data_IF_790049237869
#
_entry.id   IF_790049237869
#
_cell.length_a   1.000
_cell.length_b   1.000
_cell.length_c   1.000
_cell.angle_alpha   90.00
_cell.angle_beta   90.00
_cell.angle_gamma   90.00
#
_symmetry.space_group_name_H-M   'P 1'
#
loop_
_entity.id
_entity.type
_entity.pdbx_description
1 polymer ?
#
# COMPACT_ATOMS: atom_id res chain seq x y z
N UNK A 1 -45.28 -15.92 8.33
CA UNK A 1 -44.40 -15.00 7.58
C UNK A 1 -44.02 -13.88 8.15
N UNK A 2 -43.45 -13.84 9.77
CA UNK A 2 -43.52 -12.24 10.52
C UNK A 2 -41.98 -12.88 11.52
N UNK A 3 -41.61 -14.25 11.29
CA UNK A 3 -40.36 -14.50 12.33
C UNK A 3 -39.21 -14.94 11.04
N UNK A 4 -39.04 -13.94 10.33
CA UNK A 4 -37.37 -14.04 9.92
C UNK A 4 -36.66 -12.32 10.23
N UNK A 5 -37.74 -11.14 10.59
CA UNK A 5 -37.19 -9.92 11.03
C UNK A 5 -36.49 -10.15 12.57
N UNK A 6 -36.69 -11.07 13.53
CA UNK A 6 -36.01 -11.25 14.40
C UNK A 6 -34.09 -11.74 14.37
N UNK A 7 -33.84 -12.13 13.52
CA UNK A 7 -32.60 -12.46 13.82
C UNK A 7 -31.39 -11.33 13.22
N UNK A 8 -31.74 -10.11 12.64
CA UNK A 8 -30.47 -8.99 11.89
C UNK A 8 -30.31 -8.16 13.35
N UNK A 9 -30.30 -8.27 14.95
CA UNK A 9 -29.97 -7.78 15.67
C UNK A 9 -28.88 -8.16 17.17
N UNK A 10 -28.05 -9.19 16.53
CA UNK A 10 -27.02 -9.75 17.13
C UNK A 10 -25.82 -9.76 16.95
N UNK A 11 -25.11 -8.46 15.48
CA UNK A 11 -24.05 -8.01 15.53
C UNK A 11 -23.74 -7.35 16.28
N UNK A 12 -23.08 -7.76 17.03
CA UNK A 12 -22.72 -5.72 18.14
C UNK A 12 -21.93 -5.25 17.12
N UNK A 13 -22.72 -4.15 17.23
CA UNK A 13 -22.76 -2.64 16.92
C UNK A 13 -21.08 -2.06 16.65
N UNK A 14 -19.86 -2.54 16.76
CA UNK A 14 -18.84 -2.23 16.44
C UNK A 14 -18.59 -0.96 15.09
N UNK A 15 -19.07 0.11 15.82
CA UNK A 15 -19.51 1.35 14.46
C UNK A 15 -18.40 1.03 13.66
N UNK A 16 -18.57 1.18 12.49
CA UNK A 16 -17.41 0.92 10.87
C UNK A 16 -16.45 2.62 11.29
N UNK A 17 -17.10 3.28 11.97
CA UNK A 17 -16.60 4.63 12.85
C UNK A 17 -15.07 4.28 13.64
N UNK A 18 -15.66 3.14 14.50
CA UNK A 18 -14.94 2.33 15.89
C UNK A 18 -13.60 1.75 15.60
N UNK A 19 -13.83 0.48 14.02
CA UNK A 19 -13.08 0.28 13.18
C UNK A 19 -12.01 0.99 13.03
N UNK A 20 -12.25 2.07 12.31
CA UNK A 20 -11.75 2.87 11.31
C UNK A 20 -10.52 3.70 12.66
N UNK A 21 -11.40 4.17 13.49
CA UNK A 21 -10.12 5.10 15.35
C UNK A 21 -9.85 4.03 15.26
N UNK A 22 -9.70 2.73 15.44
CA UNK A 22 -8.92 1.49 16.53
C UNK A 22 -7.67 1.79 15.17
N UNK A 23 -7.87 1.06 14.35
CA UNK A 23 -6.80 1.26 13.16
C UNK A 23 -5.85 2.17 13.20
N UNK A 24 -6.61 3.49 12.90
CA UNK A 24 -5.71 4.79 12.52
C UNK A 24 -4.93 4.82 13.89
N UNK A 25 -5.27 4.82 15.24
CA UNK A 25 -4.72 5.08 16.60
C UNK A 25 -3.64 3.75 16.35
N UNK A 26 -3.56 2.47 15.84
CA UNK A 26 -2.81 1.46 15.76
C UNK A 26 -1.70 2.03 14.64
N UNK A 27 -2.10 2.41 13.35
CA UNK A 27 -0.85 2.55 12.51
C UNK A 27 -0.27 3.84 13.42
N UNK A 28 -1.26 4.79 13.75
CA UNK A 28 0.15 5.86 14.11
C UNK A 28 0.69 5.79 15.41
N UNK A 29 0.34 4.65 16.32
CA UNK A 29 1.04 4.29 17.57
C UNK A 29 2.30 3.13 16.72
N UNK A 30 2.27 2.45 16.34
CA UNK A 30 3.13 1.37 15.52
C UNK A 30 4.20 2.10 14.64
N UNK A 31 3.70 3.23 14.34
CA UNK A 31 5.04 4.34 13.23
C UNK A 31 5.57 5.22 14.48
N UNK A 32 5.28 5.56 15.36
CA UNK A 32 5.65 6.62 16.28
C UNK A 32 6.39 6.16 17.57
N UNK A 33 5.78 5.21 17.88
CA UNK A 33 6.62 4.50 19.26
C UNK A 33 7.26 3.45 19.12
N UNK A 34 6.95 2.73 18.37
CA UNK A 34 7.67 1.51 17.77
C UNK A 34 8.98 1.34 16.84
N UNK A 35 9.09 2.35 16.05
CA UNK A 35 10.16 2.93 15.39
C UNK A 35 10.03 1.85 14.02
N UNK A 36 8.65 1.75 13.72
CA UNK A 36 8.46 -0.02 12.92
C UNK A 36 8.35 0.69 11.11
N UNK A 37 9.42 -0.45 10.04
CA UNK A 37 9.43 0.53 8.91
C UNK A 37 7.76 0.12 8.67
N UNK A 38 7.63 1.75 7.76
CA UNK A 38 6.02 1.34 7.68
C UNK A 38 5.41 0.71 6.65
N UNK A 39 6.06 -0.24 6.42
CA UNK A 39 5.94 -1.52 5.32
C UNK A 39 5.03 -2.51 6.39
N UNK A 40 5.62 -2.61 7.27
CA UNK A 40 5.30 -3.69 8.41
C UNK A 40 4.47 -3.36 9.18
N UNK A 41 4.17 -1.92 9.61
CA UNK A 41 2.73 -1.27 9.81
C UNK A 41 2.04 -1.14 9.62
N UNK A 42 1.94 -1.03 8.19
CA UNK A 42 0.71 -1.43 7.38
C UNK A 42 -0.33 -2.57 7.12
N UNK A 43 0.93 -3.45 7.21
CA UNK A 43 0.43 -5.04 7.12
C UNK A 43 -0.19 -5.46 8.29
N UNK A 44 0.35 -4.93 9.70
CA UNK A 44 0.20 -5.40 10.83
C UNK A 44 -1.33 -4.79 10.95
N UNK A 45 -1.56 -3.55 10.57
CA UNK A 45 -2.66 -2.83 10.78
C UNK A 45 -4.29 -3.35 9.65
N UNK A 46 -3.56 -3.78 8.71
CA UNK A 46 -4.48 -4.62 7.74
C UNK A 46 -5.15 -5.99 8.31
N UNK A 47 -4.18 -6.84 8.59
CA UNK A 47 -4.59 -7.70 9.66
C UNK A 47 -5.23 -6.88 10.86
N UNK A 48 -4.76 -6.88 11.93
CA UNK A 48 -5.81 -6.07 12.91
C UNK A 48 -7.07 -5.82 12.30
N UNK A 49 -7.34 -4.98 11.05
CA UNK A 49 -8.61 -4.48 10.55
C UNK A 49 -9.52 -5.66 10.03
N UNK A 50 -8.63 -6.11 9.03
CA UNK A 50 -9.26 -7.84 9.27
C UNK A 50 -9.94 -8.33 10.34
N UNK A 51 -9.28 -8.50 11.30
CA UNK A 51 -9.35 -9.45 12.77
C UNK A 51 -10.55 -8.74 13.12
N UNK A 52 -10.76 -7.65 13.29
CA UNK A 52 -11.51 -6.50 14.07
C UNK A 52 -13.13 -6.65 12.96
N UNK A 53 -13.17 -6.87 11.91
CA UNK A 53 -14.03 -6.54 10.97
C UNK A 53 -14.60 -7.93 10.55
N UNK A 54 -15.66 -8.57 11.50
CA UNK A 54 -16.54 -9.35 11.38
C UNK A 54 -16.44 -10.73 10.41
N UNK A 55 -17.72 -11.10 10.50
CA UNK A 55 -17.31 -12.14 9.45
C UNK A 55 -17.93 -11.77 7.66
N UNK A 56 -16.31 -11.99 7.54
CA UNK A 56 -15.80 -11.68 5.80
C UNK A 56 -16.54 -12.62 4.63
N UNK A 57 -17.40 -11.92 3.79
CA UNK A 57 -18.15 -12.42 2.84
C UNK A 57 -17.34 -13.39 2.21
N UNK A 58 -17.43 -14.71 2.13
CA UNK A 58 -17.01 -16.18 0.82
C UNK A 58 -16.38 -14.94 -0.74
N UNK A 59 -15.52 -15.42 -0.83
CA UNK A 59 -15.30 -15.32 -2.75
C UNK A 59 -16.08 -15.69 -3.24
N UNK A 60 -17.08 -15.58 -3.19
CA UNK A 60 -18.01 -16.05 -4.50
C UNK A 60 -17.60 -15.94 -5.74
N UNK A 61 -17.72 -17.09 -6.88
CA UNK A 61 -16.92 -17.37 -7.74
C UNK A 61 -17.25 -16.00 -9.01
N UNK A 62 -18.54 -15.66 -8.36
CA UNK A 62 -18.68 -14.57 -9.50
C UNK A 62 -17.75 -13.18 -9.56
N UNK A 63 -17.19 -13.17 -8.70
CA UNK A 63 -16.04 -11.62 -9.28
C UNK A 63 -14.64 -12.37 -9.31
N UNK A 64 -14.72 -13.02 -10.05
CA UNK A 64 -13.03 -13.51 -10.65
C UNK A 64 -12.60 -13.22 -11.90
N UNK A 65 -12.05 -11.89 -12.01
CA UNK A 65 -11.14 -11.63 -12.84
C UNK A 65 -10.45 -12.63 -13.50
N UNK A 66 -9.89 -12.31 -14.35
CA UNK A 66 -8.59 -13.41 -15.01
C UNK A 66 -8.25 -14.36 -14.99
N UNK A 67 -7.79 -13.92 -13.10
CA UNK A 67 -7.02 -14.60 -12.44
C UNK A 67 -6.94 -15.60 -11.61
N UNK A 68 -8.04 -17.08 -12.26
CA UNK A 68 -9.05 -18.06 -11.77
C UNK A 68 -8.33 -18.78 -11.12
N UNK A 69 -7.10 -19.31 -11.32
CA UNK A 69 -6.20 -20.40 -10.95
C UNK A 69 -4.91 -19.71 -9.68
N UNK A 70 -5.32 -18.79 -9.16
CA UNK A 70 -4.22 -18.23 -8.23
C UNK A 70 -5.39 -18.07 -6.44
N UNK A 71 -6.47 -17.95 -6.76
CA UNK A 71 -7.24 -17.96 -5.46
C UNK A 71 -8.43 -18.97 -5.43
N UNK A 72 -8.28 -20.38 -5.73
CA UNK A 72 -8.87 -21.62 -5.09
C UNK A 72 -8.27 -21.76 -4.18
N UNK A 73 -8.98 -21.38 -3.08
CA UNK A 73 -8.83 -21.76 -1.81
C UNK A 73 -9.80 -23.22 -1.97
N UNK A 74 -8.75 -24.35 -1.41
CA UNK A 74 -9.37 -25.69 -0.98
C UNK A 74 -10.33 -25.47 0.07
N UNK A 75 -11.46 -26.23 -0.16
CA UNK A 75 -12.59 -26.01 0.49
C UNK A 75 -12.20 -26.94 1.16
N UNK A 76 -11.49 -26.74 2.66
CA UNK A 76 -11.29 -28.09 3.72
C UNK A 76 -12.18 -27.32 4.92
N UNK A 77 -13.34 -28.61 5.10
CA UNK A 77 -13.90 -28.67 5.91
C UNK A 77 -14.27 -28.67 7.49
N UNK A 78 -13.16 -27.75 7.61
CA UNK A 78 -12.21 -27.21 9.11
C UNK A 78 -12.42 -25.67 9.55
N UNK A 79 -13.39 -25.08 10.28
CA UNK A 79 -13.41 -23.88 10.48
C UNK A 79 -12.09 -23.59 11.22
N UNK A 80 -11.92 -22.58 9.67
CA UNK A 80 -10.71 -22.02 9.72
C UNK A 80 -10.64 -20.27 10.92
N UNK A 81 -10.10 -20.60 12.22
CA UNK A 81 -10.48 -19.42 12.96
C UNK A 81 -10.12 -18.46 12.44
N UNK A 82 -11.38 -17.44 12.58
CA UNK A 82 -11.20 -16.14 11.94
C UNK A 82 -9.74 -15.11 11.96
N UNK A 83 -8.78 -15.33 12.49
CA UNK A 83 -7.62 -15.20 12.18
C UNK A 83 -6.80 -15.60 10.97
N UNK A 84 -7.10 -16.66 10.63
CA UNK A 84 -5.98 -17.25 9.37
C UNK A 84 -6.81 -16.57 7.94
N UNK A 85 -8.01 -16.26 7.97
CA UNK A 85 -8.97 -15.57 7.35
C UNK A 85 -8.67 -14.27 6.88
N UNK A 86 -8.51 -13.38 7.71
CA UNK A 86 -8.15 -12.04 8.14
C UNK A 86 -6.78 -11.81 7.42
N UNK A 87 -5.82 -12.83 7.80
CA UNK A 87 -4.61 -12.95 7.36
C UNK A 87 -4.51 -13.11 5.55
N UNK A 88 -5.29 -14.25 5.26
CA UNK A 88 -5.02 -14.53 3.84
C UNK A 88 -5.59 -13.61 2.78
N UNK A 89 -6.62 -12.71 3.55
CA UNK A 89 -7.27 -11.41 2.85
C UNK A 89 -6.50 -10.36 2.46
N UNK A 90 -6.04 -9.85 3.43
CA UNK A 90 -4.93 -9.00 3.52
C UNK A 90 -3.66 -9.32 2.50
N UNK A 91 -2.72 -10.97 2.68
CA UNK A 91 -1.76 -10.70 2.01
C UNK A 91 -2.43 -11.52 0.63
N UNK A 92 -3.80 -11.93 0.06
CA UNK A 92 -4.30 -11.66 -1.12
C UNK A 92 -4.01 -10.16 -2.02
N UNK A 93 -5.20 -8.91 -1.27
CA UNK A 93 -4.94 -7.47 -1.89
C UNK A 93 -3.62 -7.59 -1.82
N UNK A 94 -2.37 -7.39 -0.80
CA UNK A 94 -1.28 -6.90 -1.13
C UNK A 94 -0.53 -7.84 -2.37
N UNK A 95 -0.49 -8.98 -2.45
CA UNK A 95 0.00 -9.67 -3.60
C UNK A 95 -0.48 -9.33 -4.84
N UNK A 96 -2.16 -8.66 -5.34
CA UNK A 96 -2.57 -8.77 -6.10
C UNK A 96 -1.66 -7.11 -7.17
N UNK A 97 -2.02 -6.81 -5.97
CA UNK A 97 -1.37 -4.96 -5.72
C UNK A 97 -0.16 -4.94 -6.37
N UNK A 98 0.65 -5.82 -5.33
CA UNK A 98 2.41 -5.94 -6.24
C UNK A 98 2.60 -6.29 -7.37
N UNK A 99 1.76 -8.04 -7.36
CA UNK A 99 1.87 -7.94 -8.85
C UNK A 99 2.04 -7.43 -10.11
N UNK A 100 0.91 -6.29 -10.01
CA UNK A 100 0.19 -5.42 -10.47
C UNK A 100 1.44 -4.34 -10.95
N UNK A 101 2.14 -3.67 -10.02
CA UNK A 101 3.11 -2.50 -9.97
C UNK A 101 4.32 -2.91 -9.05
N UNK A 102 4.84 -4.59 -9.44
CA UNK A 102 6.14 -4.52 -8.96
C UNK A 102 7.34 -4.52 -9.85
N UNK A 103 6.98 -4.57 -11.22
CA UNK A 103 7.99 -5.42 -12.26
C UNK A 103 7.96 -3.96 -12.35
N UNK A 104 7.39 -2.75 -12.17
CA UNK A 104 7.22 -1.50 -13.33
C UNK A 104 8.28 -0.60 -12.10
N UNK A 105 8.29 -0.68 -10.91
CA UNK A 105 8.84 -0.67 -9.64
C UNK A 105 10.56 -1.02 -9.94
N UNK A 106 10.53 -2.42 -10.23
CA UNK A 106 12.18 -2.94 -10.24
C UNK A 106 12.43 -1.89 -11.68
N UNK A 107 11.75 -1.91 -12.65
CA UNK A 107 12.67 -1.43 -13.69
C UNK A 107 12.57 0.04 -13.86
N UNK A 108 11.74 0.63 -12.91
CA UNK A 108 11.51 2.01 -12.73
C UNK A 108 12.95 2.12 -12.29
N UNK A 109 13.47 1.27 -10.74
CA UNK A 109 14.59 1.39 -9.68
C UNK A 109 15.93 1.24 -10.69
N UNK A 110 16.00 0.55 -11.55
CA UNK A 110 16.99 0.23 -12.32
C UNK A 110 17.52 1.12 -13.38
N UNK A 111 16.78 1.87 -14.15
CA UNK A 111 16.13 3.18 -14.67
C UNK A 111 16.92 4.47 -13.64
N UNK A 112 16.41 4.77 -12.83
CA UNK A 112 16.91 5.61 -11.88
C UNK A 112 18.34 5.40 -10.98
N UNK A 113 18.85 3.81 -11.03
CA UNK A 113 20.09 4.02 -10.28
C UNK A 113 21.10 4.35 -12.04
N UNK A 114 20.59 3.91 -12.95
CA UNK A 114 22.15 3.96 -14.45
C UNK A 114 21.13 5.23 -14.76
N UNK A 115 20.63 5.92 -14.70
CA UNK A 115 20.53 7.90 -14.43
C UNK A 115 21.68 8.07 -13.65
N UNK A 116 21.55 7.88 -12.74
CA UNK A 116 22.62 8.77 -11.38
C UNK A 116 23.46 8.09 -11.76
N UNK A 117 24.20 6.93 -12.17
CA UNK A 117 25.67 6.10 -12.37
C UNK A 117 26.04 7.37 -13.34
N UNK A 118 25.07 7.35 -14.24
CA UNK A 118 25.54 7.53 -15.72
C UNK A 118 26.18 9.76 -15.70
N UNK A 119 25.68 9.92 -14.80
CA UNK A 119 25.52 11.88 -14.65
C UNK A 119 24.77 12.36 -15.44
N UNK A 120 23.79 11.30 -15.75
CA UNK A 120 23.14 12.12 -16.78
C UNK A 120 21.73 12.96 -16.15
N UNK A 121 21.66 12.52 -14.72
CA UNK A 121 20.43 13.52 -14.03
C UNK A 121 21.63 14.84 -14.02
N UNK A 122 22.70 14.98 -13.69
CA UNK A 122 23.76 16.20 -12.99
C UNK A 122 23.48 16.94 -14.74
N UNK A 123 23.75 15.98 -15.91
CA UNK A 123 23.42 16.99 -16.95
C UNK A 123 22.32 17.82 -17.44
N UNK A 124 21.00 16.99 -16.99
CA UNK A 124 19.68 17.59 -17.17
C UNK A 124 19.94 18.98 -16.10
N UNK A 125 19.91 18.64 -14.83
CA UNK A 125 20.08 19.81 -14.29
C UNK A 125 20.72 21.62 -14.48
N UNK A 126 22.19 20.66 -14.90
CA UNK A 126 22.54 21.57 -15.76
C UNK A 126 22.21 22.91 -16.82
N UNK A 127 22.18 22.06 -17.66
CA UNK A 127 21.03 21.98 -18.89
C UNK A 127 20.13 23.25 -18.61
N UNK A 128 18.82 22.99 -17.41
CA UNK A 128 17.84 23.73 -17.11
C UNK A 128 18.51 24.88 -16.40
N UNK A 129 19.66 24.87 -15.59
CA UNK A 129 20.11 26.40 -14.69
C UNK A 129 20.64 27.08 -16.06
N UNK A 130 21.23 26.79 -16.99
CA UNK A 130 21.88 27.31 -18.21
C UNK A 130 20.67 27.90 -19.09
N UNK A 131 19.27 27.06 -19.03
CA UNK A 131 18.23 27.94 -19.86
C UNK A 131 17.47 29.28 -18.81
N UNK A 132 17.17 28.79 -17.05
CA UNK A 132 16.67 29.77 -16.45
C UNK A 132 17.43 30.66 -15.46
N UNK A 133 18.91 30.89 -16.16
CA UNK A 133 19.92 31.45 -15.15
C UNK A 133 20.05 31.12 -13.66
N UNK A 134 21.27 31.83 -13.18
CA UNK A 134 21.83 31.12 -12.07
C UNK A 134 21.28 31.82 -10.86
N UNK A 135 21.01 33.17 -10.92
CA UNK A 135 19.72 34.01 -10.54
C UNK A 135 18.86 33.34 -10.05
N UNK A 136 18.05 32.15 -10.33
CA UNK A 136 16.96 31.28 -10.28
C UNK A 136 17.28 29.91 -9.48
N UNK A 137 19.13 29.66 -9.53
CA UNK A 137 19.12 28.03 -9.29
C UNK A 137 17.75 27.19 -8.13
N UNK A 138 17.67 28.20 -6.99
CA UNK A 138 16.70 27.73 -6.04
C UNK A 138 15.60 26.92 -7.00
N UNK A 139 14.59 27.46 -8.08
CA UNK A 139 13.65 27.01 -8.73
C UNK A 139 13.87 26.24 -9.71
N UNK A 140 14.80 26.23 -10.34
CA UNK A 140 15.40 25.40 -11.39
C UNK A 140 15.91 23.79 -10.51
N UNK A 141 16.76 24.01 -9.40
CA UNK A 141 16.89 22.97 -8.38
C UNK A 141 15.62 21.93 -8.22
N UNK A 142 14.40 22.83 -7.93
CA UNK A 142 13.01 22.32 -7.63
C UNK A 142 12.30 21.39 -8.77
N UNK A 143 12.52 22.57 -10.17
CA UNK A 143 12.34 22.15 -11.23
C UNK A 143 12.29 20.41 -11.68
N UNK A 144 13.96 20.59 -11.82
CA UNK A 144 14.75 19.53 -12.07
C UNK A 144 14.33 18.42 -10.93
N UNK A 145 14.24 18.10 -9.81
CA UNK A 145 14.32 17.60 -9.08
C UNK A 145 12.71 16.81 -8.98
N UNK A 146 11.81 17.71 -9.59
CA UNK A 146 10.30 17.22 -9.54
C UNK A 146 10.38 16.07 -10.48
N UNK A 147 10.89 16.63 -12.13
CA UNK A 147 11.06 16.46 -13.34
C UNK A 147 11.76 14.82 -13.07
N UNK A 148 13.06 14.76 -12.13
CA UNK A 148 13.66 13.55 -11.99
C UNK A 148 12.90 13.06 -11.29
N UNK A 149 12.23 12.98 -10.42
CA UNK A 149 11.22 12.32 -9.34
C UNK A 149 10.39 11.54 -10.02
N UNK A 150 9.95 12.11 -11.52
CA UNK A 150 8.81 10.95 -11.90
C UNK A 150 9.24 9.72 -12.37
N UNK A 151 10.39 9.92 -12.82
CA UNK A 151 10.79 8.38 -13.51
C UNK A 151 11.42 7.47 -11.63
N UNK A 152 11.68 8.50 -11.03
CA UNK A 152 12.64 7.68 -9.99
C UNK A 152 11.85 7.90 -8.81
N UNK A 153 10.35 6.73 -9.09
CA UNK A 153 9.56 6.90 -7.62
C UNK A 153 9.21 7.52 -6.64
N UNK A 154 8.70 8.91 -6.83
CA UNK A 154 7.72 9.48 -5.66
C UNK A 154 7.91 9.26 -4.16
N UNK A 155 7.60 7.69 -4.40
CA UNK A 155 7.08 6.95 -2.94
C UNK A 155 8.74 6.67 -2.55
N UNK A 156 9.42 6.21 -3.22
CA UNK A 156 10.92 5.90 -2.74
C UNK A 156 11.98 6.69 -2.09
N UNK A 157 11.81 8.05 -2.96
CA UNK A 157 12.35 9.30 -2.72
C UNK A 157 11.96 9.74 -1.26
N UNK A 158 10.44 9.41 -1.37
CA UNK A 158 9.97 10.39 0.02
C UNK A 158 10.01 9.67 1.41
N UNK A 159 10.49 7.99 1.37
CA UNK A 159 10.67 7.09 1.75
C UNK A 159 12.41 7.33 2.34
N UNK A 160 13.13 7.56 1.63
CA UNK A 160 14.60 8.21 2.14
C UNK A 160 14.58 9.02 2.46
N UNK A 161 13.62 10.19 2.29
CA UNK A 161 13.68 11.21 2.91
C UNK A 161 12.90 11.54 4.65
N UNK A 162 12.15 10.62 4.91
CA UNK A 162 11.54 10.65 5.89
C UNK A 162 12.69 10.30 7.29
N UNK A 163 13.76 9.78 7.33
CA UNK A 163 14.89 9.92 8.17
C UNK A 163 15.91 10.70 8.05
N UNK A 164 15.83 11.46 7.67
CA UNK A 164 16.71 13.00 6.86
C UNK A 164 15.86 13.84 8.13
#
# INVERSE_FOLDING_TARGET
MITETVLASTVPSHSPLLVLLVSVAWVVFSVTKLKLHPFFALMSAAIFVGLLSGPLPELSVENKGLYHNRVDLPDSEGSPANHVLAVKWTLMGFGNTAGGIGLIIALAAIIGTCMMRSGAAERVVRHLLSVFGEKRAGLVLLISGFLLSIPVFFDTVFFLLIPL
#
